data_IF_117892252546
#
_entry.id   IF_117892252546
#
_cell.length_a   1.000
_cell.length_b   1.000
_cell.length_c   1.000
_cell.angle_alpha   90.00
_cell.angle_beta   90.00
_cell.angle_gamma   90.00
#
_symmetry.space_group_name_H-M   'P 1'
#
loop_
_entity.id
_entity.type
_entity.pdbx_description
1 polymer ?
#
# COMPACT_ATOMS: atom_id res chain seq x y z
N UNK A 1 -0.26 -14.76 -7.31
CA UNK A 1 0.43 -15.07 -7.78
C UNK A 1 1.66 -15.29 -7.54
N UNK A 2 2.58 -14.28 -6.77
CA UNK A 2 4.12 -14.31 -6.11
C UNK A 2 4.64 -15.78 -5.56
N UNK A 3 3.44 -16.10 -4.33
CA UNK A 3 3.82 -17.17 -3.71
C UNK A 3 4.03 -18.23 -4.64
N UNK A 4 2.84 -18.81 -5.32
CA UNK A 4 2.51 -19.99 -6.02
C UNK A 4 3.54 -19.95 -7.14
N UNK A 5 3.82 -18.77 -7.67
CA UNK A 5 5.16 -18.97 -8.73
C UNK A 5 6.24 -19.06 -8.23
N UNK A 6 6.81 -18.84 -6.83
CA UNK A 6 7.99 -18.88 -6.23
C UNK A 6 8.15 -20.34 -6.08
N UNK A 7 6.90 -21.33 -5.60
CA UNK A 7 6.78 -22.64 -5.53
C UNK A 7 6.39 -23.60 -6.94
N UNK A 8 6.93 -22.78 -7.99
CA UNK A 8 6.70 -24.00 -9.27
C UNK A 8 5.06 -24.01 -9.66
N UNK A 9 4.41 -23.59 -9.03
CA UNK A 9 3.05 -23.32 -9.44
C UNK A 9 2.86 -22.63 -10.47
N UNK A 10 2.34 -23.46 -11.90
CA UNK A 10 1.85 -22.18 -13.07
C UNK A 10 0.67 -21.39 -13.15
N UNK A 11 0.99 -20.19 -13.09
CA UNK A 11 -0.49 -18.97 -12.44
C UNK A 11 -0.65 -18.63 -13.97
N UNK A 12 -1.93 -18.12 -14.30
CA UNK A 12 -2.63 -16.93 -15.09
C UNK A 12 -3.24 -15.98 -14.66
N UNK A 13 -2.93 -14.92 -14.44
CA UNK A 13 -3.36 -13.64 -13.97
C UNK A 13 -3.88 -12.69 -14.89
N UNK A 14 -5.23 -12.33 -14.86
CA UNK A 14 -5.78 -11.16 -15.51
C UNK A 14 -5.49 -10.30 -14.93
N UNK A 15 -5.81 -8.67 -15.62
CA UNK A 15 -5.99 -7.72 -15.18
C UNK A 15 -7.06 -6.90 -15.98
N UNK A 16 -7.67 -5.77 -15.37
CA UNK A 16 -8.65 -5.38 -16.21
C UNK A 16 -8.17 -4.75 -17.09
N UNK A 17 -6.87 -3.63 -16.11
CA UNK A 17 -6.01 -2.49 -16.54
C UNK A 17 -5.32 -3.01 -17.30
N UNK A 18 -4.73 -1.65 -18.06
CA UNK A 18 -3.26 -2.11 -18.86
C UNK A 18 -2.03 -2.12 -17.92
N UNK A 19 -1.11 -2.85 -18.25
CA UNK A 19 0.13 -2.76 -18.18
C UNK A 19 0.67 -1.51 -17.39
N UNK A 20 1.08 -1.06 -16.16
CA UNK A 20 1.60 -0.39 -15.71
C UNK A 20 2.90 -0.61 -14.40
N UNK A 21 3.80 -0.28 -14.30
CA UNK A 21 5.12 -0.10 -13.27
C UNK A 21 5.42 1.24 -13.25
N UNK A 22 5.77 1.41 -11.88
CA UNK A 22 5.93 2.16 -11.40
C UNK A 22 7.46 2.68 -11.63
N UNK A 23 8.35 2.15 -11.95
CA UNK A 23 9.96 2.59 -12.58
C UNK A 23 9.78 3.12 -13.96
N UNK A 24 9.15 2.32 -14.94
CA UNK A 24 9.15 2.96 -16.16
C UNK A 24 7.40 3.64 -16.37
N UNK A 25 6.71 3.96 -16.02
CA UNK A 25 5.54 4.98 -16.30
C UNK A 25 5.57 6.18 -15.20
N UNK A 26 5.75 5.82 -13.81
CA UNK A 26 5.88 7.08 -12.95
C UNK A 26 6.16 8.40 -13.83
N UNK A 27 5.59 9.57 -13.51
CA UNK A 27 5.27 10.73 -13.75
C UNK A 27 5.99 11.72 -12.37
N UNK A 28 6.35 10.78 -11.43
CA UNK A 28 6.74 11.77 -9.96
C UNK A 28 8.14 12.59 -10.84
N UNK A 29 8.74 12.49 -11.44
CA UNK A 29 9.70 13.29 -12.39
C UNK A 29 8.99 14.58 -12.75
N UNK A 30 7.60 14.08 -13.63
CA UNK A 30 7.29 14.91 -14.42
C UNK A 30 6.64 16.61 -13.46
N UNK A 31 7.10 18.14 -13.92
CA UNK A 31 6.85 19.09 -13.16
C UNK A 31 5.20 19.21 -13.45
N UNK A 32 4.73 20.07 -12.23
CA UNK A 32 3.24 20.13 -11.97
C UNK A 32 2.64 20.55 -13.14
N UNK A 33 3.32 21.55 -14.02
CA UNK A 33 2.91 22.45 -15.33
C UNK A 33 2.59 21.45 -16.36
N UNK A 34 3.56 20.40 -16.34
CA UNK A 34 3.65 19.26 -17.90
C UNK A 34 2.77 18.04 -17.64
N UNK A 35 2.10 18.07 -16.18
CA UNK A 35 1.14 16.94 -15.60
C UNK A 35 -0.35 17.47 -16.72
N UNK A 36 -1.03 16.57 -16.62
CA UNK A 36 -1.93 16.74 -17.25
C UNK A 36 -3.19 17.66 -16.31
N UNK A 37 -4.04 18.76 -16.93
CA UNK A 37 -4.65 19.89 -16.69
C UNK A 37 -3.57 20.56 -15.78
N UNK A 38 -2.08 20.61 -15.54
CA UNK A 38 -0.98 20.92 -14.77
C UNK A 38 -1.22 21.05 -13.26
N UNK A 39 -1.38 19.28 -12.82
CA UNK A 39 -1.96 18.42 -11.64
C UNK A 39 -3.00 19.67 -10.98
N UNK A 40 -3.63 20.17 -11.60
CA UNK A 40 -5.34 20.37 -10.79
C UNK A 40 -5.91 19.51 -10.92
N UNK A 41 -7.23 19.92 -9.86
CA UNK A 41 -8.07 18.76 -9.55
C UNK A 41 -9.08 19.08 -9.69
N UNK A 42 -10.15 18.13 -10.26
CA UNK A 42 -11.46 18.17 -10.45
C UNK A 42 -12.26 17.57 -9.81
N UNK A 43 -13.92 18.03 -10.01
CA UNK A 43 -14.28 17.39 -8.92
C UNK A 43 -14.63 15.32 -9.51
N UNK A 44 -14.40 15.10 -10.21
CA UNK A 44 -13.87 13.64 -11.01
C UNK A 44 -12.90 13.20 -10.51
N UNK A 45 -11.74 14.32 -10.60
CA UNK A 45 -10.52 13.58 -9.97
C UNK A 45 -9.97 15.14 -8.73
N UNK A 46 -10.38 14.75 -7.68
CA UNK A 46 -10.39 15.61 -6.71
C UNK A 46 -8.78 15.47 -6.22
N UNK A 47 -7.83 14.41 -6.69
CA UNK A 47 -6.15 14.34 -6.72
C UNK A 47 -5.64 14.57 -7.26
N UNK A 48 -5.62 15.82 -8.24
CA UNK A 48 -4.63 16.20 -9.60
C UNK A 48 -3.33 15.44 -9.53
N UNK A 49 -2.92 15.22 -8.43
CA UNK A 49 -1.44 14.74 -8.43
C UNK A 49 -1.63 12.61 -8.15
N UNK A 50 -2.37 12.17 -8.44
CA UNK A 50 -2.65 11.40 -8.92
C UNK A 50 -3.13 10.82 -10.19
N UNK A 51 -3.41 11.58 -11.20
CA UNK A 51 -3.38 11.74 -12.65
C UNK A 51 -2.33 11.18 -13.61
N UNK A 52 -1.28 10.50 -12.93
CA UNK A 52 -0.26 9.56 -13.05
C UNK A 52 -0.48 8.66 -13.04
N UNK A 53 -1.87 8.08 -12.64
CA UNK A 53 -2.53 6.88 -12.77
C UNK A 53 -3.67 6.43 -13.19
N UNK A 54 -4.09 5.60 -14.20
CA UNK A 54 -4.89 5.26 -14.54
C UNK A 54 -6.26 4.93 -13.52
N UNK A 55 -7.48 5.52 -13.30
CA UNK A 55 -8.05 5.52 -11.89
C UNK A 55 -8.74 6.72 -12.32
N UNK A 56 -9.74 6.68 -10.93
CA UNK A 56 -10.50 7.58 -10.44
C UNK A 56 -11.97 7.32 -9.74
N UNK A 57 -13.05 8.05 -9.51
CA UNK A 57 -14.38 8.01 -9.22
C UNK A 57 -14.92 7.39 -10.48
N UNK A 58 -14.98 7.90 -11.33
CA UNK A 58 -15.63 7.37 -12.76
C UNK A 58 -14.44 6.80 -13.92
N UNK A 59 -15.32 5.19 -14.21
CA UNK A 59 -14.25 4.97 -15.08
C UNK A 59 -15.14 4.50 -16.14
N UNK A 60 -15.12 5.34 -17.16
CA UNK A 60 -15.69 4.94 -18.82
C UNK A 60 -16.07 3.58 -18.85
N UNK A 61 -17.06 3.11 -19.08
CA UNK A 61 -17.65 2.09 -19.48
C UNK A 61 -18.22 1.25 -18.45
N UNK A 62 -17.56 1.55 -16.70
CA UNK A 62 -18.11 1.06 -15.90
C UNK A 62 -18.80 1.80 -14.85
N UNK A 63 -20.08 2.03 -14.57
CA UNK A 63 -20.74 2.53 -13.94
C UNK A 63 -20.96 1.46 -12.85
N UNK A 64 -21.06 2.57 -11.25
CA UNK A 64 -21.55 1.55 -10.52
C UNK A 64 -22.96 2.88 -9.81
N UNK A 65 -23.84 2.01 -9.19
CA UNK A 65 -25.15 2.39 -8.19
C UNK A 65 -24.53 2.84 -6.97
N UNK A 66 -25.16 3.99 -6.20
CA UNK A 66 -25.19 4.10 -5.16
C UNK A 66 -26.90 3.75 -4.21
N UNK A 67 -27.38 3.57 -3.16
CA UNK A 67 -28.36 3.30 -2.41
C UNK A 67 -28.82 5.10 -2.08
N UNK A 68 -29.88 5.47 -2.61
CA UNK A 68 -30.73 6.47 -2.56
C UNK A 68 -30.54 7.36 -0.83
N UNK A 69 -30.19 8.14 -1.25
CA UNK A 69 -29.47 9.23 0.13
C UNK A 69 -28.43 8.72 0.71
N UNK A 70 -27.28 7.95 -0.45
CA UNK A 70 -25.82 7.62 0.09
C UNK A 70 -24.74 8.60 -0.63
N UNK A 71 -24.12 9.13 0.32
CA UNK A 71 -23.00 10.14 -0.51
C UNK A 71 -21.43 9.06 -0.86
N UNK A 72 -21.82 7.86 -0.84
CA UNK A 72 -20.37 6.95 -1.06
C UNK A 72 -19.62 7.17 -2.90
N UNK A 73 -18.25 7.14 -2.62
CA UNK A 73 -17.56 7.82 -3.93
C UNK A 73 -16.18 6.37 -3.81
N UNK A 74 -16.40 5.41 -4.83
CA UNK A 74 -15.93 4.72 -5.06
C UNK A 74 -14.60 5.01 -5.90
N UNK A 75 -13.12 5.11 -5.48
CA UNK A 75 -12.38 5.79 -5.80
C UNK A 75 -11.70 4.01 -6.35
N UNK A 76 -11.51 3.78 -7.97
CA UNK A 76 -10.90 2.58 -8.10
C UNK A 76 -9.42 3.05 -9.12
N UNK A 77 -8.78 2.32 -9.30
CA UNK A 77 -7.16 1.78 -9.94
C UNK A 77 -7.48 1.08 -10.67
N UNK A 78 -7.79 1.50 -12.23
CA UNK A 78 -7.71 0.52 -13.41
C UNK A 78 -6.17 0.96 -14.38
N UNK A 79 -5.42 -0.67 -13.34
CA UNK A 79 -3.81 -0.80 -13.96
C UNK A 79 -3.91 -2.11 -13.40
N UNK A 80 -2.33 -2.38 -14.12
CA UNK A 80 -1.70 -3.79 -13.14
C UNK A 80 -1.29 -2.88 -12.00
N UNK A 81 -1.93 -3.62 -10.36
CA UNK A 81 -1.68 -3.72 -9.14
C UNK A 81 -2.45 -2.40 -8.70
N UNK A 82 -3.44 -2.01 -9.23
CA UNK A 82 -4.61 -0.90 -9.10
C UNK A 82 -4.17 0.18 -8.23
N UNK A 83 -4.99 -0.22 -6.92
CA UNK A 83 -4.54 0.97 -5.89
C UNK A 83 -3.03 0.89 -5.31
N UNK A 84 -2.67 -0.01 -5.49
CA UNK A 84 -0.91 -0.13 -4.78
C UNK A 84 -0.32 1.03 -5.31
N UNK A 85 -0.04 1.32 -6.53
CA UNK A 85 0.34 2.31 -7.01
C UNK A 85 0.56 3.70 -6.39
N UNK A 86 -1.10 3.84 -5.87
CA UNK A 86 -0.97 5.29 -5.17
C UNK A 86 -1.49 5.20 -3.62
N UNK A 87 -1.47 4.42 -3.14
CA UNK A 87 -2.07 4.16 -1.79
C UNK A 87 -0.84 4.53 -0.74
N UNK A 88 -1.57 5.00 0.39
CA UNK A 88 -0.52 5.79 1.48
C UNK A 88 0.59 4.79 2.33
N UNK A 89 0.94 3.29 1.35
CA UNK A 89 1.61 2.49 2.55
C UNK A 89 1.32 2.44 3.53
N UNK A 90 0.29 2.49 4.31
CA UNK A 90 0.60 2.58 5.62
C UNK A 90 0.35 1.34 6.34
N UNK A 91 0.98 0.83 6.99
CA UNK A 91 1.14 -1.01 7.11
C UNK A 91 0.91 -1.40 8.30
N UNK A 92 -0.12 -1.26 9.21
CA UNK A 92 -0.70 -1.87 10.06
C UNK A 92 -0.77 -3.10 10.48
N UNK A 93 -0.56 -4.03 11.09
CA UNK A 93 -0.74 -5.22 11.89
C UNK A 93 -2.18 -4.80 12.39
N UNK A 94 -3.21 -6.12 12.47
CA UNK A 94 -4.33 -6.66 13.03
C UNK A 94 -3.69 -6.79 14.63
N UNK A 95 -4.35 -6.54 15.72
CA UNK A 95 -3.68 -6.79 16.78
C UNK A 95 -4.89 -7.53 17.72
N UNK A 96 -4.43 -8.65 18.88
CA UNK A 96 -5.27 -9.24 19.26
C UNK A 96 -6.88 -8.93 19.04
N UNK A 97 -6.78 -7.45 19.78
CA UNK A 97 -7.49 -6.73 20.12
C UNK A 97 -9.40 -7.18 18.74
N UNK A 98 -8.42 -6.70 17.43
CA UNK A 98 -9.35 -6.93 16.23
C UNK A 98 -10.03 -8.25 15.53
N UNK A 99 -9.31 -9.18 16.77
CA UNK A 99 -9.67 -10.61 16.15
C UNK A 99 -10.97 -11.20 17.39
N UNK A 100 -11.28 -10.15 18.03
CA UNK A 100 -12.12 -10.70 19.24
C UNK A 100 -12.94 -9.61 20.27
N UNK A 101 -13.32 -8.71 18.60
CA UNK A 101 -14.11 -7.44 18.97
C UNK A 101 -15.53 -7.78 19.92
N UNK A 102 -16.19 -8.61 19.22
CA UNK A 102 -17.35 -9.32 20.02
C UNK A 102 -17.50 -9.59 21.41
N UNK A 103 -16.27 -10.40 21.44
CA UNK A 103 -16.07 -10.80 22.68
C UNK A 103 -15.52 -9.50 23.92
N UNK A 104 -15.02 -8.58 23.54
CA UNK A 104 -14.50 -7.28 23.98
C UNK A 104 -15.72 -6.33 24.19
N UNK A 105 -16.42 -5.76 23.28
CA UNK A 105 -17.61 -4.84 23.07
C UNK A 105 -18.91 -5.14 23.02
N UNK A 106 -19.15 -6.14 22.30
CA UNK A 106 -20.25 -7.32 21.42
C UNK A 106 -20.78 -6.29 21.00
N UNK A 107 -20.10 -6.06 19.98
CA UNK A 107 -20.70 -5.87 18.22
C UNK A 107 -19.58 -6.75 17.18
N UNK A 108 -20.18 -6.65 16.37
CA UNK A 108 -19.75 -7.90 15.25
C UNK A 108 -19.35 -9.06 15.50
N UNK A 109 -18.74 -9.76 15.06
CA UNK A 109 -18.36 -10.96 15.44
C UNK A 109 -17.19 -11.51 15.58
N UNK A 110 -16.71 -11.92 16.27
CA UNK A 110 -14.72 -12.76 16.38
C UNK A 110 -14.94 -13.20 15.25
N UNK A 111 -13.77 -13.20 14.73
CA UNK A 111 -12.55 -13.94 13.71
C UNK A 111 -12.72 -15.55 14.66
N UNK A 112 -12.68 -16.21 13.46
CA UNK A 112 -12.61 -17.76 14.26
C UNK A 112 -11.21 -18.14 14.16
N UNK A 113 -10.28 -17.23 13.89
CA UNK A 113 -8.73 -17.36 14.41
C UNK A 113 -8.60 -16.19 15.43
N UNK A 114 -6.82 -16.25 15.38
CA UNK A 114 -6.59 -15.56 16.53
C UNK A 114 -5.18 -14.72 15.67
N UNK A 115 -4.74 -13.45 16.40
CA UNK A 115 -3.38 -13.29 16.08
C UNK A 115 -2.04 -13.47 16.00
N UNK A 116 -2.29 -14.99 16.68
CA UNK A 116 -1.03 -15.71 16.90
C UNK A 116 -0.84 -16.22 15.55
N UNK A 117 -2.23 -17.11 15.08
CA UNK A 117 -2.14 -17.69 13.63
C UNK A 117 -1.94 -17.07 12.56
N UNK A 118 -1.98 -15.51 12.22
CA UNK A 118 -1.40 -15.06 11.21
C UNK A 118 -0.16 -14.22 11.37
N UNK A 119 0.33 -13.80 12.66
CA UNK A 119 1.63 -13.49 13.05
C UNK A 119 3.05 -13.82 12.24
N UNK A 120 3.12 -15.09 12.08
CA UNK A 120 4.16 -15.84 11.10
C UNK A 120 3.94 -15.19 9.68
N UNK A 121 2.71 -15.03 9.40
CA UNK A 121 2.40 -14.66 7.53
C UNK A 121 2.87 -12.86 8.01
N UNK A 122 2.54 -12.18 8.49
CA UNK A 122 2.94 -10.72 8.96
C UNK A 122 4.29 -10.51 8.92
N UNK A 123 5.10 -11.21 9.35
CA UNK A 123 6.41 -11.16 9.30
C UNK A 123 7.17 -11.56 7.97
N UNK A 124 6.60 -12.18 7.42
CA UNK A 124 6.92 -13.14 6.10
C UNK A 124 6.56 -11.48 4.99
N UNK A 125 5.55 -11.06 5.29
CA UNK A 125 4.87 -9.76 4.40
C UNK A 125 5.65 -8.64 4.71
N UNK A 126 6.03 -8.02 6.00
CA UNK A 126 6.67 -7.06 6.40
C UNK A 126 8.47 -7.05 5.90
N UNK A 127 9.35 -8.52 5.52
CA UNK A 127 10.27 -8.59 5.28
C UNK A 127 10.56 -8.50 3.57
N UNK A 128 9.28 -9.60 3.58
CA UNK A 128 8.86 -9.42 1.72
C UNK A 128 8.97 -7.41 1.03
N UNK A 129 7.71 -7.22 1.90
CA UNK A 129 7.40 -5.41 1.22
C UNK A 129 8.17 -4.54 1.77
N UNK A 130 8.78 -4.47 2.74
CA UNK A 130 9.82 -3.92 3.31
C UNK A 130 9.49 -2.67 4.16
N UNK A 131 8.57 -3.09 5.62
CA UNK A 131 7.95 -2.18 6.36
C UNK A 131 8.78 -1.66 7.36
N UNK A 132 8.86 -0.11 7.50
CA UNK A 132 9.64 0.36 8.28
C UNK A 132 8.77 0.52 9.76
N UNK A 133 9.76 0.15 11.04
CA UNK A 133 8.78 0.29 12.06
C UNK A 133 9.69 0.42 13.06
N UNK A 134 9.01 0.45 14.71
CA UNK A 134 9.46 0.05 15.76
C UNK A 134 8.97 -0.66 16.66
N UNK A 135 9.65 -1.53 17.58
CA UNK A 135 9.12 -2.51 18.46
C UNK A 135 8.79 -2.02 19.48
N UNK A 136 7.99 -2.24 20.32
CA UNK A 136 7.70 -1.19 21.26
C UNK A 136 6.91 -1.67 22.62
N UNK A 137 6.51 -3.36 22.33
CA UNK A 137 5.87 -4.27 22.93
C UNK A 137 4.31 -3.62 23.20
N UNK A 138 3.33 -3.00 22.80
CA UNK A 138 2.44 -2.41 22.31
C UNK A 138 1.48 -3.87 22.55
N UNK A 139 0.40 -3.96 23.46
CA UNK A 139 -0.59 -5.08 22.90
C UNK A 139 -1.28 -4.67 21.68
N UNK A 140 -2.14 -4.19 21.17
CA UNK A 140 -3.38 -4.06 20.29
C UNK A 140 -2.07 -3.45 18.48
N UNK A 141 -0.91 -3.12 18.92
CA UNK A 141 0.22 -2.98 18.27
C UNK A 141 1.43 -3.31 18.11
N UNK A 142 1.29 -5.13 17.66
CA UNK A 142 2.42 -6.29 17.68
C UNK A 142 3.37 -5.41 17.16
N UNK A 143 4.61 -5.99 17.29
CA UNK A 143 5.88 -6.35 17.52
C UNK A 143 5.91 -6.61 15.89
N UNK A 144 6.97 -6.57 15.17
CA UNK A 144 6.95 -6.93 13.74
C UNK A 144 9.18 -7.14 13.32
N UNK A 145 8.99 -7.97 12.39
CA UNK A 145 10.17 -7.91 11.52
C UNK A 145 10.44 -6.27 10.71
N UNK A 146 10.48 -5.52 11.36
CA UNK A 146 10.49 -4.33 10.80
C UNK A 146 12.08 -3.22 10.33
N UNK A 147 12.12 -2.56 9.22
CA UNK A 147 13.48 -1.64 9.02
C UNK A 147 13.54 -0.76 10.02
N UNK A 148 14.68 -0.53 10.45
CA UNK A 148 14.56 1.44 11.29
C UNK A 148 13.84 2.32 10.78
N UNK A 149 13.35 2.98 11.45
CA UNK A 149 12.67 4.10 11.07
C UNK A 149 13.18 5.11 10.93
N UNK A 150 12.98 6.40 9.59
CA UNK A 150 13.56 7.26 9.53
C UNK A 150 13.89 8.03 10.85
N UNK A 151 15.11 8.78 10.71
CA UNK A 151 15.41 9.62 11.71
C UNK A 151 13.66 10.94 11.93
N UNK A 152 13.57 11.37 13.24
CA UNK A 152 12.41 12.21 13.52
C UNK A 152 12.77 13.28 12.95
N UNK A 153 11.15 13.97 12.82
CA UNK A 153 11.72 15.80 12.15
C UNK A 153 11.95 16.24 13.90
N UNK A 154 11.99 17.48 13.62
CA UNK A 154 12.00 18.28 14.64
C UNK A 154 10.54 18.52 15.68
N UNK A 155 9.35 18.90 14.15
CA UNK A 155 7.96 18.71 15.02
C UNK A 155 7.53 17.81 15.41
N UNK A 156 8.28 16.21 15.04
CA UNK A 156 8.19 15.08 15.63
C UNK A 156 8.05 14.92 16.93
N UNK A 157 9.45 15.42 16.99
CA UNK A 157 10.46 14.80 18.61
C UNK A 157 9.56 16.11 19.46
N UNK A 158 8.86 17.28 19.08
CA UNK A 158 7.63 18.08 19.93
C UNK A 158 6.69 17.29 19.64
N UNK A 159 5.98 16.51 19.62
CA UNK A 159 4.62 15.76 19.86
C UNK A 159 5.20 14.72 20.55
N UNK A 160 6.15 14.36 20.63
CA UNK A 160 6.99 13.11 21.82
C UNK A 160 6.83 13.06 22.54
N UNK A 161 8.22 14.64 22.95
CA UNK A 161 7.58 15.13 23.95
C UNK A 161 6.58 15.54 24.74
N UNK A 162 5.73 16.17 24.15
CA UNK A 162 4.16 16.24 24.54
C UNK A 162 3.54 15.39 25.02
N UNK A 163 3.39 13.95 24.15
CA UNK A 163 2.81 12.66 24.49
C UNK A 163 3.18 11.95 25.66
N UNK A 164 4.81 12.36 25.47
CA UNK A 164 5.12 11.61 27.13
C UNK A 164 5.30 12.18 28.22
N UNK A 165 4.40 13.60 28.30
CA UNK A 165 4.18 14.30 29.48
C UNK A 165 2.88 13.96 29.74
N UNK A 166 2.08 12.97 29.02
CA UNK A 166 0.46 13.33 28.90
C UNK A 166 0.61 11.37 29.05
N UNK A 167 1.18 10.70 29.12
CA UNK A 167 1.57 9.26 29.33
C UNK A 167 1.42 8.55 27.93
N UNK A 168 0.72 9.47 26.66
CA UNK A 168 0.37 9.09 25.97
C UNK A 168 1.82 8.16 25.32
N UNK A 169 1.69 7.08 24.53
CA UNK A 169 3.06 6.46 23.68
C UNK A 169 2.95 7.15 22.48
N UNK A 170 4.11 7.73 21.93
CA UNK A 170 3.98 8.13 20.40
C UNK A 170 5.13 7.54 20.00
N UNK A 171 4.73 6.98 19.06
CA UNK A 171 5.97 5.36 17.78
C UNK A 171 5.70 5.81 16.42
N UNK A 172 6.55 5.54 15.50
CA UNK A 172 7.18 5.93 13.84
C UNK A 172 6.10 5.19 13.37
N UNK A 173 5.21 5.85 12.96
CA UNK A 173 4.28 5.11 11.87
C UNK A 173 5.12 3.92 11.28
N UNK A 174 4.24 3.07 10.61
CA UNK A 174 4.43 1.64 10.16
C UNK A 174 4.42 1.65 8.48
N UNK A 175 5.42 1.62 7.87
CA UNK A 175 5.08 2.29 6.07
C UNK A 175 5.89 1.12 5.31
N UNK A 176 5.11 0.42 4.28
CA UNK A 176 6.35 -0.15 3.35
C UNK A 176 6.77 0.93 2.44
N UNK A 177 8.27 1.76 3.16
CA UNK A 177 8.76 2.15 2.22
C UNK A 177 10.52 1.84 2.79
N UNK A 178 11.08 1.50 1.91
CA UNK A 178 12.29 0.82 2.60
C UNK A 178 13.13 2.64 2.94
N UNK A 179 13.46 2.37 4.24
CA UNK A 179 14.67 3.12 4.80
C UNK A 179 16.56 2.89 4.80
N UNK A 180 16.26 1.64 3.75
CA UNK A 180 17.42 0.85 3.50
C UNK A 180 17.40 -0.33 2.31
N UNK A 181 18.73 0.00 1.26
CA UNK A 181 18.18 -1.02 0.81
C UNK A 181 18.11 -2.26 0.91
N UNK A 182 16.97 -3.53 0.48
CA UNK A 182 16.98 -4.82 0.49
C UNK A 182 16.27 -5.41 -0.76
N UNK A 183 16.26 -6.54 -0.95
CA UNK A 183 15.85 -7.64 -2.19
C UNK A 183 16.11 -6.61 -4.01
N UNK A 184 17.50 -5.90 -4.30
CA UNK A 184 17.35 -5.03 -5.12
C UNK A 184 16.45 -3.81 -5.43
N UNK A 185 15.84 -3.43 -4.35
CA UNK A 185 15.40 -2.15 -4.44
C UNK A 185 16.38 -1.13 -3.35
N UNK A 186 16.01 -0.02 -4.11
CA UNK A 186 16.93 1.34 -3.50
C UNK A 186 16.28 1.72 -1.87
N UNK A 187 16.56 2.22 -0.87
CA UNK A 187 16.64 2.89 -0.30
C UNK A 187 15.53 4.25 -1.01
N UNK A 188 14.51 5.12 -0.06
CA UNK A 188 13.87 5.77 -0.43
C UNK A 188 14.67 7.77 -0.19
N UNK A 189 14.82 8.14 -1.40
CA UNK A 189 15.19 10.02 -1.33
C UNK A 189 14.74 10.63 -0.54
N UNK A 190 13.28 10.36 -0.01
CA UNK A 190 12.51 11.62 0.42
C UNK A 190 11.60 12.72 -0.64
N UNK A 191 11.41 12.01 -1.57
CA UNK A 191 11.07 13.20 -2.38
C UNK A 191 9.60 13.51 -2.70
N UNK A 192 8.94 12.46 -1.45
CA UNK A 192 7.69 13.30 -1.18
C UNK A 192 6.52 13.20 -2.19
N UNK A 193 6.77 12.56 -3.75
CA UNK A 193 6.06 11.95 -4.38
C UNK A 193 5.46 10.44 -4.58
N UNK A 194 5.11 9.65 -3.55
CA UNK A 194 4.58 8.60 -3.33
C UNK A 194 3.21 8.03 -3.79
N UNK A 195 2.35 8.98 -3.95
CA UNK A 195 0.98 9.01 -4.61
C UNK A 195 1.19 8.47 -6.12
N UNK A 196 2.54 8.93 -7.08
CA UNK A 196 2.58 9.19 -8.18
C UNK A 196 3.74 8.07 -8.93
N UNK A 197 3.83 6.78 -8.09
CA UNK A 197 4.44 5.86 -8.04
C UNK A 197 6.06 6.44 -7.33
N UNK A 198 7.14 5.38 -7.80
CA UNK A 198 8.38 5.50 -7.01
C UNK A 198 9.19 5.15 -7.89
N UNK A 199 10.06 5.65 -8.66
CA UNK A 199 10.80 4.89 -10.22
C UNK A 199 11.95 3.83 -9.14
N UNK A 200 12.51 4.19 -8.37
CA UNK A 200 13.73 3.59 -7.20
C UNK A 200 13.09 2.39 -6.52
N UNK A 201 11.67 2.18 -6.84
CA UNK A 201 10.79 1.08 -6.06
C UNK A 201 10.95 0.87 -4.07
N UNK A 202 11.47 1.98 -3.69
CA UNK A 202 11.38 2.12 -2.46
C UNK A 202 10.24 2.07 -1.79
N UNK A 203 9.27 2.69 -2.12
CA UNK A 203 7.76 2.56 -1.56
C UNK A 203 7.09 1.20 -2.08
N UNK A 204 6.47 0.20 -1.32
CA UNK A 204 5.97 -0.84 -2.39
C UNK A 204 4.31 -0.49 -3.08
N UNK A 205 4.82 -1.01 -4.44
CA UNK A 205 3.74 -1.45 -4.92
C UNK A 205 3.65 -3.19 -5.71
N UNK A 206 2.81 -3.49 -5.92
CA UNK A 206 2.45 -4.92 -6.08
C UNK A 206 2.92 -5.27 -7.77
N UNK A 207 3.27 -4.31 -8.76
CA UNK A 207 3.74 -4.60 -10.32
C UNK A 207 5.16 -4.72 -9.94
N UNK A 208 5.77 -3.77 -9.00
CA UNK A 208 7.21 -3.57 -9.09
C UNK A 208 8.00 -4.80 -8.13
N UNK A 209 7.13 -5.23 -6.79
CA UNK A 209 7.76 -6.21 -5.56
C UNK A 209 7.12 -7.52 -5.54
N UNK A 210 6.03 -7.70 -6.53
CA UNK A 210 5.58 -9.18 -6.48
C UNK A 210 5.30 -9.62 -8.01
N UNK A 211 4.66 -8.97 -8.61
CA UNK A 211 4.46 -9.38 -10.28
C UNK A 211 5.67 -9.57 -10.22
N UNK A 212 6.57 -8.34 -10.86
CA UNK A 212 7.85 -8.47 -12.30
C UNK A 212 8.80 -9.72 -11.25
N UNK A 213 8.98 -9.88 -9.88
CA UNK A 213 9.56 -11.20 -9.63
C UNK A 213 8.61 -12.31 -10.15
N UNK A 214 7.49 -12.66 -9.91
CA UNK A 214 6.47 -13.69 -10.01
C UNK A 214 7.08 -13.82 -11.92
N UNK A 215 6.79 -12.95 -12.68
CA UNK A 215 7.13 -13.24 -13.90
C UNK A 215 8.52 -13.65 -14.25
N UNK A 216 9.25 -12.88 -14.08
CA UNK A 216 10.66 -13.40 -13.80
C UNK A 216 11.12 -15.36 -13.24
N UNK A 217 10.08 -15.70 -13.12
CA UNK A 217 10.35 -17.35 -12.18
C UNK A 217 9.36 -18.17 -14.07
N UNK A 218 9.20 -17.36 -14.97
CA UNK A 218 8.41 -18.11 -15.91
C UNK A 218 7.39 -18.92 -16.17
N UNK A 219 6.71 -18.86 -14.26
CA UNK A 219 5.62 -19.63 -14.76
C UNK A 219 4.08 -18.65 -14.25
N UNK A 220 4.65 -17.60 -14.29
CA UNK A 220 3.53 -16.49 -14.11
C UNK A 220 2.92 -15.91 -15.78
N UNK A 221 1.79 -16.18 -16.35
CA UNK A 221 0.83 -15.71 -17.31
C UNK A 221 0.22 -14.56 -17.29
N UNK A 222 1.03 -12.99 -17.74
CA UNK A 222 -0.35 -12.32 -17.32
C UNK A 222 -0.65 -11.85 -18.25
N UNK A 223 -1.84 -11.70 -18.36
CA UNK A 223 -2.99 -10.96 -19.69
C UNK A 223 -3.53 -9.73 -18.64
N UNK A 224 -3.41 -8.66 -19.75
CA UNK A 224 -3.45 -6.99 -18.95
C UNK A 224 -4.58 -6.86 -19.75
N UNK A 225 -5.92 -6.03 -19.75
CA UNK A 225 -7.01 -5.43 -20.47
C UNK A 225 -7.58 -6.68 -20.50
N UNK A 226 -7.58 -7.22 -19.34
CA UNK A 226 -8.75 -8.42 -19.84
C UNK A 226 -9.95 -8.24 -18.42
N UNK A 227 -10.71 -8.32 -18.79
CA UNK A 227 -12.01 -8.32 -17.52
C UNK A 227 -12.76 -9.55 -17.58
N UNK A 228 -12.80 -9.83 -15.81
CA UNK A 228 -13.38 -11.39 -15.86
C UNK A 228 -14.66 -10.64 -15.51
N UNK A 229 -15.45 -11.73 -16.22
CA UNK A 229 -17.06 -11.57 -15.96
C UNK A 229 -17.82 -12.78 -15.51
#
# INVERSE_FOLDING_TARGET
AYALTQAGARVVMLEAGPAWYASKNSQMLTPAYASPRRGASTRRRPFGEFDACDGGWDIEGEPFTIAEGSKFMWWRGRMLGGRTNHWGRISLRFGPDDFKGHARDGLSEDWPISYDDVAPYYDKVDDLIGVFGSNEGLHNQPDGKFLPPPAPRCYELMVKKASDKLGVTCIPSRLSILTKSIHGRAACHYCGQCNRGCTVKANFSSPDVLIAPALATGNLTLITTAMAR
#
